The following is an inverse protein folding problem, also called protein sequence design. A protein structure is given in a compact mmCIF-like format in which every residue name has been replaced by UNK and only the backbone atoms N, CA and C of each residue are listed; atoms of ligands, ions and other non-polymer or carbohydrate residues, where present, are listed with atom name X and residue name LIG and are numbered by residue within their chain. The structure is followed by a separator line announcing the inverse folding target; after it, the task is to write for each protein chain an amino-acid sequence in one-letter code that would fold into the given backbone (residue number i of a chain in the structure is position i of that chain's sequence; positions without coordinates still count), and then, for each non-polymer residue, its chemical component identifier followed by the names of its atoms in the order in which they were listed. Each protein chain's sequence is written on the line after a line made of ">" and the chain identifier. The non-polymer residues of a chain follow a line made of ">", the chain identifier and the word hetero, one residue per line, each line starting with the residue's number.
data_IF_606343376271
#
_entry.id   IF_606343376271
#
_cell.length_a   1.000
_cell.length_b   1.000
_cell.length_c   1.000
_cell.angle_alpha   90.00
_cell.angle_beta   90.00
_cell.angle_gamma   90.00
#
_symmetry.space_group_name_H-M   'P 1'
#
loop_
_entity.id
_entity.type
_entity.pdbx_description
1 polymer ?
#
# COMPACT_ATOMS: atom_id res chain seq x y z
N UNK A 1 19.17 -25.89 -37.22
CA UNK A 1 19.51 -25.26 -35.90
C UNK A 1 18.44 -25.70 -34.46
N UNK A 2 18.68 -25.36 -33.51
CA UNK A 2 17.99 -25.68 -32.51
C UNK A 2 16.51 -25.17 -32.62
N UNK A 3 16.61 -24.41 -33.25
CA UNK A 3 15.05 -24.10 -33.61
C UNK A 3 14.12 -24.73 -34.49
N UNK A 4 14.95 -25.75 -35.04
CA UNK A 4 14.33 -26.75 -36.48
C UNK A 4 14.18 -28.00 -35.83
N UNK A 5 14.07 -28.22 -34.77
CA UNK A 5 14.00 -29.56 -33.72
C UNK A 5 12.10 -29.57 -33.09
N UNK A 6 11.28 -30.58 -33.27
CA UNK A 6 10.26 -30.88 -33.55
C UNK A 6 9.48 -30.10 -32.26
N UNK A 7 9.97 -29.60 -31.35
CA UNK A 7 9.35 -28.87 -30.05
C UNK A 7 10.12 -27.74 -29.46
N UNK A 8 10.75 -27.62 -30.36
CA UNK A 8 12.00 -25.64 -30.11
C UNK A 8 11.03 -24.93 -30.01
N UNK A 9 10.41 -23.75 -29.09
CA UNK A 9 9.84 -22.52 -29.16
C UNK A 9 10.83 -21.62 -29.40
N UNK A 10 12.18 -21.56 -29.41
CA UNK A 10 13.35 -20.70 -29.53
C UNK A 10 13.08 -20.27 -31.13
N UNK A 11 13.33 -18.83 -30.87
CA UNK A 11 13.28 -17.27 -31.73
C UNK A 11 14.40 -16.53 -31.30
N UNK A 12 14.70 -15.66 -32.49
CA UNK A 12 15.97 -15.21 -32.33
C UNK A 12 15.31 -14.22 -31.63
N UNK A 13 14.26 -13.27 -32.08
CA UNK A 13 13.27 -12.01 -31.62
C UNK A 13 13.98 -11.13 -32.87
N UNK A 14 13.59 -9.88 -32.73
CA UNK A 14 13.82 -8.75 -33.56
C UNK A 14 14.75 -8.27 -34.04
N UNK A 15 15.23 -8.35 -34.98
CA UNK A 15 16.82 -7.32 -35.35
C UNK A 15 17.29 -6.27 -35.24
N UNK A 16 15.64 -5.62 -34.36
CA UNK A 16 15.81 -4.23 -33.92
C UNK A 16 16.06 -3.95 -32.57
N UNK A 17 16.16 -5.17 -31.80
CA UNK A 17 16.53 -5.14 -30.12
C UNK A 17 17.68 -5.71 -30.32
N UNK A 18 18.90 -5.14 -29.24
CA UNK A 18 20.04 -6.02 -28.92
C UNK A 18 19.57 -7.02 -28.41
N UNK A 19 20.98 -8.30 -28.27
CA UNK A 19 20.93 -9.18 -27.59
C UNK A 19 19.85 -10.30 -28.84
N UNK A 20 20.03 -11.79 -28.52
CA UNK A 20 19.11 -12.26 -28.62
C UNK A 20 17.99 -12.87 -27.63
N UNK A 21 17.12 -13.92 -28.27
CA UNK A 21 16.41 -14.03 -27.67
C UNK A 21 15.16 -13.58 -26.90
N UNK A 22 14.97 -12.43 -27.49
CA UNK A 22 14.14 -11.18 -27.49
C UNK A 22 11.91 -11.20 -27.80
N UNK A 23 11.99 -12.58 -26.94
CA UNK A 23 10.84 -12.88 -27.15
C UNK A 23 10.02 -13.47 -26.23
N UNK A 24 8.29 -13.79 -26.54
CA UNK A 24 7.61 -13.40 -25.37
C UNK A 24 6.64 -15.29 -25.48
N UNK A 25 6.69 -16.00 -24.68
CA UNK A 25 5.83 -17.25 -25.13
C UNK A 25 4.32 -17.36 -23.99
N UNK A 26 3.76 -17.19 -24.45
CA UNK A 26 1.97 -17.48 -23.33
C UNK A 26 1.73 -18.98 -23.36
N UNK A 27 1.87 -19.56 -22.37
CA UNK A 27 1.49 -20.74 -21.76
C UNK A 27 -0.36 -20.79 -21.81
N UNK A 28 -0.89 -21.65 -22.43
CA UNK A 28 -1.96 -21.83 -22.55
C UNK A 28 -2.65 -22.56 -21.53
N UNK A 29 -4.35 -22.17 -21.54
CA UNK A 29 -5.14 -23.40 -20.69
C UNK A 29 -5.15 -24.83 -21.58
N UNK A 30 -5.14 -25.93 -21.13
CA UNK A 30 -4.99 -27.21 -22.26
C UNK A 30 -6.61 -27.67 -21.76
N UNK A 31 -6.91 -27.36 -21.25
CA UNK A 31 -8.78 -27.84 -20.72
C UNK A 31 -9.21 -26.27 -20.18
N UNK A 32 -11.11 -26.21 -20.12
CA UNK A 32 -11.75 -25.14 -19.57
C UNK A 32 -11.43 -25.66 -18.18
N UNK A 33 -11.28 -24.59 -16.87
CA UNK A 33 -11.17 -24.76 -15.85
C UNK A 33 -10.88 -23.74 -14.61
N UNK A 34 -10.75 -23.85 -13.72
CA UNK A 34 -10.17 -23.12 -12.97
C UNK A 34 -9.09 -22.27 -12.97
N UNK A 35 -8.76 -22.33 -14.16
CA UNK A 35 -7.51 -21.06 -14.73
C UNK A 35 -8.25 -20.48 -16.20
N UNK A 36 -9.36 -21.11 -16.84
CA UNK A 36 -10.01 -20.36 -17.78
C UNK A 36 -10.63 -21.11 -18.51
N UNK A 37 -11.20 -20.84 -19.78
CA UNK A 37 -11.03 -21.61 -20.95
C UNK A 37 -10.47 -21.82 -21.77
N UNK A 38 -10.68 -23.58 -22.17
CA UNK A 38 -10.06 -23.96 -23.11
C UNK A 38 -8.71 -22.79 -24.06
N UNK A 39 -7.71 -22.62 -24.40
CA UNK A 39 -6.84 -22.06 -24.94
C UNK A 39 -6.56 -20.29 -24.32
N UNK A 40 -7.21 -20.30 -23.47
CA UNK A 40 -6.72 -18.83 -22.42
C UNK A 40 -5.40 -18.66 -21.91
N UNK A 41 -4.78 -17.56 -22.58
CA UNK A 41 -3.19 -17.55 -22.35
C UNK A 41 -3.47 -17.67 -20.23
N UNK A 42 -2.68 -18.19 -19.60
CA UNK A 42 -2.77 -18.15 -18.35
C UNK A 42 -1.50 -17.76 -18.00
N UNK A 43 -0.35 -17.90 -18.44
CA UNK A 43 0.62 -18.01 -17.63
C UNK A 43 1.98 -16.96 -18.62
N UNK A 44 3.25 -16.45 -18.82
CA UNK A 44 3.62 -15.80 -19.84
C UNK A 44 4.85 -16.48 -19.01
N UNK A 45 6.07 -16.60 -20.25
CA UNK A 45 7.59 -16.86 -20.29
C UNK A 45 8.48 -15.42 -21.06
N UNK A 46 9.06 -14.93 -20.30
CA UNK A 46 9.93 -14.06 -21.35
C UNK A 46 11.69 -14.39 -21.27
N UNK A 47 11.86 -14.45 -22.87
CA UNK A 47 13.42 -14.63 -22.69
C UNK A 47 14.35 -13.40 -22.96
N UNK A 48 15.20 -13.62 -22.77
CA UNK A 48 16.07 -11.83 -22.78
C UNK A 48 17.05 -12.90 -23.00
N UNK A 49 18.52 -12.39 -24.00
CA UNK A 49 20.13 -13.21 -23.96
C UNK A 49 20.80 -11.45 -24.18
N UNK A 50 21.77 -11.30 -23.04
CA UNK A 50 22.05 -10.32 -24.19
C UNK A 50 23.35 -10.82 -24.45
N UNK A 51 23.61 -11.66 -24.38
CA UNK A 51 25.43 -12.52 -25.02
C UNK A 51 26.30 -12.68 -23.90
N UNK A 52 26.86 -13.65 -24.31
CA UNK A 52 28.29 -13.37 -23.42
C UNK A 52 29.38 -12.70 -23.24
N UNK A 53 29.77 -11.85 -24.38
CA UNK A 53 31.04 -11.14 -24.64
C UNK A 53 30.41 -9.62 -24.52
N UNK A 54 30.54 -8.76 -24.07
CA UNK A 54 31.30 -7.29 -24.30
C UNK A 54 31.21 -6.92 -25.69
N UNK A 55 29.99 -6.40 -26.18
CA UNK A 55 30.28 -5.56 -27.83
C UNK A 55 31.37 -4.52 -27.71
N UNK A 56 32.30 -4.74 -27.05
CA UNK A 56 32.84 -3.26 -27.28
C UNK A 56 33.47 -2.56 -28.64
N UNK A 57 33.37 -2.91 -29.59
CA UNK A 57 33.70 -2.49 -30.99
C UNK A 57 32.12 -1.37 -31.04
N UNK A 58 31.03 -1.81 -30.75
CA UNK A 58 29.46 -1.25 -30.49
C UNK A 58 29.24 0.01 -29.78
N UNK A 59 30.32 -0.31 -28.41
CA UNK A 59 30.33 0.45 -26.92
C UNK A 59 31.40 0.55 -26.23
N UNK A 60 32.50 1.48 -27.24
CA UNK A 60 33.68 1.26 -26.74
C UNK A 60 34.19 1.72 -25.50
N UNK A 61 33.35 2.59 -24.91
CA UNK A 61 33.66 3.26 -23.77
C UNK A 61 32.87 2.05 -22.60
N UNK A 62 32.61 1.45 -22.43
CA UNK A 62 32.22 0.70 -21.32
C UNK A 62 32.87 -0.67 -21.15
N UNK A 63 33.48 -0.51 -20.19
CA UNK A 63 34.23 -2.11 -19.74
C UNK A 63 33.33 -2.92 -18.78
N UNK A 64 32.97 -3.98 -19.55
CA UNK A 64 32.29 -4.79 -18.71
C UNK A 64 33.03 -6.35 -18.93
N UNK A 65 33.36 -7.20 -18.06
CA UNK A 65 33.67 -8.29 -18.51
C UNK A 65 32.67 -9.53 -19.31
N UNK A 66 31.37 -9.38 -19.21
CA UNK A 66 30.04 -9.87 -19.73
C UNK A 66 28.73 -8.41 -20.20
N UNK A 67 28.51 -9.28 -21.38
CA UNK A 67 27.41 -8.42 -21.98
C UNK A 67 26.45 -7.99 -20.63
N UNK A 68 25.23 -7.24 -21.15
CA UNK A 68 24.62 -6.51 -20.26
C UNK A 68 22.99 -6.25 -20.71
N UNK A 69 22.16 -6.94 -20.08
CA UNK A 69 20.71 -6.35 -20.56
C UNK A 69 20.83 -5.04 -21.67
N UNK A 70 20.19 -4.57 -22.17
CA UNK A 70 20.19 -3.35 -23.22
C UNK A 70 19.18 -2.46 -22.99
N UNK A 71 18.94 -1.05 -22.54
CA UNK A 71 17.57 -0.02 -22.51
C UNK A 71 16.95 -0.99 -24.02
N UNK A 72 17.19 -1.19 -25.09
CA UNK A 72 16.42 -1.43 -26.05
C UNK A 72 15.43 -2.97 -25.61
N UNK A 73 16.24 -4.06 -25.22
CA UNK A 73 15.11 -4.94 -24.39
C UNK A 73 14.78 -4.87 -23.30
N UNK A 74 15.21 -3.99 -22.35
CA UNK A 74 13.96 -3.68 -21.68
C UNK A 74 12.47 -2.76 -21.70
N UNK A 75 12.60 -1.56 -23.06
CA UNK A 75 11.94 -1.02 -23.68
C UNK A 75 11.06 -1.68 -24.38
N UNK A 76 11.72 -3.28 -25.14
CA UNK A 76 10.72 -4.15 -25.78
C UNK A 76 10.03 -5.24 -24.93
N UNK A 77 10.43 -5.39 -23.99
CA UNK A 77 9.86 -6.26 -22.40
C UNK A 77 8.79 -5.32 -22.10
N UNK A 78 8.84 -4.03 -21.98
CA UNK A 78 7.77 -2.95 -21.83
C UNK A 78 6.56 -3.15 -22.26
N UNK A 79 6.87 -2.99 -23.97
CA UNK A 79 5.83 -3.00 -25.00
C UNK A 79 5.09 -4.16 -24.86
N UNK A 80 6.07 -5.76 -24.74
CA UNK A 80 4.98 -6.91 -24.66
C UNK A 80 4.33 -6.69 -23.80
N UNK A 81 5.04 -6.55 -22.62
CA UNK A 81 4.09 -6.44 -21.29
C UNK A 81 2.68 -5.91 -20.96
N UNK A 82 2.99 -4.45 -21.64
CA UNK A 82 1.80 -3.60 -21.84
C UNK A 82 0.37 -3.87 -22.97
N UNK A 83 1.05 -4.82 -24.10
CA UNK A 83 0.20 -5.19 -25.29
C UNK A 83 -0.12 -6.42 -24.52
N UNK A 84 0.09 -6.88 -23.83
CA UNK A 84 -0.24 -8.32 -23.41
C UNK A 84 -1.16 -7.91 -22.07
N UNK A 85 -1.00 -7.25 -21.34
CA UNK A 85 -2.11 -6.57 -20.46
C UNK A 85 -3.99 -6.48 -20.77
N UNK A 86 -3.46 -6.15 -22.44
CA UNK A 86 -4.92 -5.81 -22.96
C UNK A 86 -5.64 -7.80 -23.02
N UNK A 87 -4.77 -8.48 -22.52
CA UNK A 87 -5.31 -10.45 -22.99
C UNK A 87 -5.44 -10.44 -21.19
N UNK A 88 -6.76 -10.31 -20.53
CA UNK A 88 -7.20 -10.63 -19.20
C UNK A 88 -7.47 -12.05 -19.58
N UNK A 89 -7.08 -12.11 -18.06
CA UNK A 89 -7.45 -13.74 -17.73
C UNK A 89 -9.34 -14.24 -17.87
N UNK A 90 -10.15 -14.59 -18.14
CA UNK A 90 -11.21 -14.50 -18.78
C UNK A 90 -11.93 -14.75 -16.77
N UNK A 91 -11.53 -16.30 -15.90
CA UNK A 91 -11.81 -15.50 -14.79
C UNK A 91 -11.33 -15.12 -13.88
N UNK A 92 -10.32 -14.02 -13.74
CA UNK A 92 -9.83 -13.05 -13.14
C UNK A 92 -9.73 -11.66 -13.89
N UNK A 93 -10.06 -10.49 -12.91
CA UNK A 93 -9.86 -9.19 -13.73
C UNK A 93 -8.26 -8.66 -13.69
N UNK A 94 -7.22 -9.72 -13.14
CA UNK A 94 -6.14 -9.26 -12.84
C UNK A 94 -4.85 -9.19 -13.79
N UNK A 95 -3.85 -9.28 -13.89
CA UNK A 95 -3.01 -9.22 -15.13
C UNK A 95 -2.22 -10.85 -14.75
N UNK A 96 -1.72 -11.34 -16.04
CA UNK A 96 -1.42 -12.63 -15.65
C UNK A 96 -0.15 -12.61 -15.20
N UNK A 97 0.46 -13.25 -14.71
CA UNK A 97 2.19 -13.69 -13.77
C UNK A 97 2.72 -14.13 -14.81
N UNK A 98 4.03 -13.80 -14.66
CA UNK A 98 5.09 -14.37 -15.83
C UNK A 98 6.41 -14.42 -14.97
N UNK A 99 6.80 -15.36 -15.78
CA UNK A 99 8.39 -15.38 -15.48
C UNK A 99 9.43 -14.53 -16.31
N UNK A 100 10.83 -14.44 -15.60
CA UNK A 100 11.71 -14.12 -17.08
C UNK A 100 12.72 -14.72 -17.17
N UNK A 101 13.37 -15.23 -17.89
CA UNK A 101 14.87 -16.22 -18.16
C UNK A 101 15.79 -15.58 -18.61
N UNK A 102 17.12 -15.08 -18.43
CA UNK A 102 18.33 -14.39 -18.92
C UNK A 102 19.15 -14.99 -18.59
N UNK A 103 20.52 -14.88 -19.37
CA UNK A 103 21.69 -15.75 -18.79
C UNK A 103 22.50 -15.02 -17.80
N UNK A 104 22.85 -14.23 -18.07
CA UNK A 104 23.39 -13.48 -17.11
C UNK A 104 22.96 -12.35 -15.78
N UNK A 105 23.92 -12.81 -14.90
CA UNK A 105 22.97 -12.56 -12.99
C UNK A 105 22.92 -10.61 -13.52
N UNK A 106 21.51 -10.18 -12.95
CA UNK A 106 21.90 -8.96 -12.81
C UNK A 106 22.48 -8.48 -11.60
N UNK A 107 23.24 -6.98 -11.16
CA UNK A 107 24.02 -7.16 -10.22
C UNK A 107 23.30 -7.29 -9.01
N UNK A 108 21.82 -7.12 -8.70
CA UNK A 108 21.19 -7.26 -7.64
C UNK A 108 21.44 -8.63 -6.92
N UNK A 109 21.74 -9.39 -7.86
CA UNK A 109 21.86 -11.17 -7.23
C UNK A 109 23.39 -10.91 -6.33
N UNK A 110 24.33 -10.23 -6.76
CA UNK A 110 25.07 -10.22 -5.81
C UNK A 110 25.54 -9.42 -4.49
N UNK A 111 24.48 -8.05 -4.75
CA UNK A 111 24.33 -7.35 -3.39
C UNK A 111 22.90 -8.16 -2.89
N UNK A 112 22.49 -8.73 -3.28
CA UNK A 112 21.13 -9.39 -2.32
C UNK A 112 21.18 -9.72 -0.93
N UNK A 113 20.25 -9.31 -0.09
CA UNK A 113 20.51 -9.70 1.40
C UNK A 113 20.49 -11.54 1.94
N UNK A 114 21.43 -12.03 2.59
CA UNK A 114 21.18 -13.33 2.95
C UNK A 114 19.56 -13.35 3.97
N UNK A 115 19.12 -12.29 4.10
CA UNK A 115 17.90 -12.82 5.46
C UNK A 115 16.99 -12.83 4.31
N UNK A 116 16.83 -12.46 3.20
CA UNK A 116 15.81 -12.64 2.01
C UNK A 116 15.82 -13.64 0.87
N UNK A 117 17.02 -14.56 1.54
CA UNK A 117 17.34 -15.47 0.09
C UNK A 117 17.11 -17.29 1.15
N UNK A 118 16.80 -18.08 0.15
CA UNK A 118 16.98 -19.59 0.50
C UNK A 118 17.78 -20.08 -0.64
N UNK A 119 18.29 -20.88 0.34
CA UNK A 119 20.04 -21.91 -0.85
C UNK A 119 21.00 -21.32 -0.11
N UNK A 120 21.86 -21.71 -1.46
CA UNK A 120 23.13 -21.98 -0.83
C UNK A 120 24.18 -20.87 -1.90
N UNK A 121 25.14 -19.41 -1.75
CA UNK A 121 25.52 -18.86 -2.31
C UNK A 121 27.24 -19.49 -2.69
N UNK A 122 27.85 -20.83 -3.41
CA UNK A 122 28.68 -21.34 -3.47
C UNK A 122 29.81 -20.64 -4.20
N UNK A 123 29.50 -19.90 -4.74
CA UNK A 123 30.74 -18.77 -5.37
C UNK A 123 30.52 -17.33 -5.44
N UNK A 124 31.34 -16.65 -6.42
CA UNK A 124 31.22 -15.18 -6.40
C UNK A 124 30.16 -15.31 -7.55
N UNK A 125 29.36 -14.07 -7.68
CA UNK A 125 28.30 -13.99 -8.67
C UNK A 125 28.97 -13.12 -9.54
N UNK A 126 29.02 -13.58 -10.63
CA UNK A 126 29.49 -12.98 -11.98
C UNK A 126 28.55 -12.27 -12.53
N UNK A 127 27.90 -11.25 -12.41
CA UNK A 127 26.86 -10.40 -12.90
C UNK A 127 27.31 -9.90 -14.17
N UNK A 128 26.32 -8.76 -14.48
CA UNK A 128 26.38 -8.16 -15.85
C UNK A 128 27.32 -6.93 -15.61
N UNK A 129 27.46 -6.36 -13.97
CA UNK A 129 28.51 -5.44 -14.05
C UNK A 129 28.05 -3.87 -14.22
N UNK A 130 26.54 -4.11 -14.97
CA UNK A 130 26.14 -2.87 -15.22
C UNK A 130 24.65 -3.07 -14.66
N UNK A 131 24.10 -1.93 -14.40
CA UNK A 131 22.63 -1.45 -13.84
C UNK A 131 21.91 -0.78 -14.65
N UNK A 132 20.83 -1.15 -15.81
CA UNK A 132 20.26 -0.48 -16.56
C UNK A 132 18.98 -0.46 -16.53
N UNK A 133 18.42 -0.79 -14.86
CA UNK A 133 17.04 -0.56 -14.83
C UNK A 133 15.97 -1.69 -15.01
N UNK A 134 16.27 -2.97 -15.61
CA UNK A 134 15.79 -4.15 -15.21
C UNK A 134 14.81 -4.23 -14.50
N UNK A 135 15.35 -4.42 -13.35
CA UNK A 135 14.74 -5.20 -11.91
C UNK A 135 13.57 -4.11 -11.35
N UNK A 136 14.35 -2.92 -11.68
CA UNK A 136 13.09 -1.84 -11.28
C UNK A 136 11.71 -1.78 -12.32
N UNK A 137 12.49 -1.83 -13.87
CA UNK A 137 11.13 -2.61 -14.93
C UNK A 137 9.83 -3.57 -14.26
N UNK A 138 10.74 -4.46 -13.68
CA UNK A 138 10.26 -5.30 -13.83
C UNK A 138 8.84 -5.52 -12.83
N UNK A 139 9.86 -4.56 -11.46
CA UNK A 139 8.86 -4.22 -10.17
C UNK A 139 7.49 -3.26 -10.42
N UNK A 140 8.01 -2.32 -11.25
CA UNK A 140 6.90 -0.87 -11.72
C UNK A 140 5.87 -2.15 -12.64
N UNK A 141 6.17 -3.04 -12.99
CA UNK A 141 5.71 -3.80 -13.93
C UNK A 141 4.80 -4.56 -13.79
N UNK A 142 4.83 -4.81 -12.57
CA UNK A 142 4.31 -6.11 -11.64
C UNK A 142 3.92 -7.50 -12.34
N UNK A 143 4.29 -7.83 -13.37
CA UNK A 143 4.01 -9.07 -14.27
C UNK A 143 4.83 -10.17 -13.31
N UNK A 144 6.33 -9.65 -14.05
CA UNK A 144 6.81 -10.75 -13.62
C UNK A 144 7.40 -10.79 -12.28
N UNK A 145 7.34 -12.30 -11.45
CA UNK A 145 7.35 -12.74 -10.34
C UNK A 145 8.33 -13.49 -9.87
N UNK A 146 9.19 -14.35 -11.01
CA UNK A 146 10.58 -14.80 -10.85
C UNK A 146 11.52 -14.51 -12.19
N UNK A 147 12.23 -14.07 -11.69
CA UNK A 147 13.86 -14.16 -12.80
C UNK A 147 14.75 -15.64 -12.62
N UNK A 148 14.88 -15.91 -13.82
CA UNK A 148 15.59 -17.09 -13.59
C UNK A 148 17.22 -17.09 -14.25
N UNK A 149 17.96 -17.11 -14.03
CA UNK A 149 19.32 -17.01 -14.76
C UNK A 149 20.68 -18.39 -14.29
N UNK A 150 21.55 -18.30 -15.17
CA UNK A 150 22.70 -18.93 -15.01
C UNK A 150 22.58 -20.25 -16.31
N UNK A 151 23.58 -20.61 -16.22
CA UNK A 151 23.91 -22.22 -16.81
C UNK A 151 24.78 -22.55 -15.74
N UNK A 152 24.80 -23.82 -15.24
CA UNK A 152 26.23 -25.01 -14.85
C UNK A 152 26.73 -23.88 -13.23
N UNK A 153 26.18 -22.90 -12.85
CA UNK A 153 26.39 -22.37 -11.78
C UNK A 153 25.83 -23.29 -10.48
N UNK A 154 27.89 -23.10 -9.55
CA UNK A 154 27.16 -23.59 -7.81
C UNK A 154 26.69 -22.73 -7.17
N UNK A 155 25.80 -21.36 -7.45
CA UNK A 155 24.94 -20.91 -6.87
C UNK A 155 23.59 -21.62 -6.68
N UNK A 156 23.22 -21.51 -5.95
CA UNK A 156 21.66 -22.35 -5.59
C UNK A 156 20.62 -21.84 -4.62
N UNK A 157 20.73 -20.09 -4.90
CA UNK A 157 19.95 -19.48 -3.85
C UNK A 157 18.77 -19.12 -5.18
N UNK A 158 17.61 -18.67 -4.27
CA UNK A 158 16.50 -17.47 -4.72
C UNK A 158 16.60 -16.40 -3.73
N UNK A 159 16.13 -15.29 -4.26
CA UNK A 159 16.15 -13.91 -3.54
C UNK A 159 15.03 -12.69 -3.84
N UNK A 160 14.26 -12.64 -2.93
CA UNK A 160 13.18 -11.53 -3.23
C UNK A 160 13.93 -10.59 -2.84
N UNK A 161 13.76 -10.06 -3.91
CA UNK A 161 14.47 -8.17 -4.11
C UNK A 161 13.20 -7.52 -4.86
N UNK A 162 12.68 -6.63 -4.18
CA UNK A 162 12.02 -5.68 -5.18
C UNK A 162 10.97 -6.27 -5.34
N UNK A 163 10.15 -7.18 -5.05
CA UNK A 163 9.04 -7.75 -5.17
C UNK A 163 9.01 -9.39 -6.44
N UNK A 164 10.33 -9.18 -7.03
CA UNK A 164 10.39 -10.12 -7.83
C UNK A 164 11.29 -11.35 -7.09
N UNK A 165 11.56 -12.64 -6.97
CA UNK A 165 12.09 -13.75 -7.02
C UNK A 165 13.77 -13.97 -8.14
N UNK A 166 14.51 -13.19 -7.79
CA UNK A 166 15.83 -13.58 -8.64
C UNK A 166 16.57 -14.95 -7.87
N UNK A 167 16.57 -16.01 -8.87
CA UNK A 167 16.82 -17.42 -8.53
C UNK A 167 17.76 -17.63 -9.87
N UNK A 168 19.04 -18.69 -9.36
CA UNK A 168 19.99 -19.25 -10.26
C UNK A 168 19.10 -20.73 -9.99
N UNK A 169 19.48 -20.65 -11.62
CA UNK A 169 19.05 -22.45 -12.40
C UNK A 169 19.33 -23.51 -11.43
N UNK A 170 21.32 -23.21 -11.04
CA UNK A 170 21.88 -24.40 -10.65
C UNK A 170 22.68 -25.35 -11.80
N UNK A 171 23.24 -26.34 -11.33
CA UNK A 171 24.20 -27.18 -12.07
C UNK A 171 23.03 -28.54 -13.20
N UNK A 172 22.54 -27.61 -15.00
CA UNK A 172 21.41 -28.59 -15.67
C UNK A 172 22.70 -29.41 -16.33
N UNK A 173 23.51 -28.77 -16.25
CA UNK A 173 24.67 -29.48 -17.66
C UNK A 173 25.45 -30.92 -17.48
N UNK A 174 25.52 -32.10 -18.64
CA UNK A 174 26.26 -33.13 -18.38
C UNK A 174 28.17 -32.56 -17.87
N UNK A 175 28.40 -31.08 -18.54
CA UNK A 175 29.38 -30.67 -17.72
C UNK A 175 29.48 -30.62 -16.27
N UNK A 176 30.92 -30.26 -15.90
CA UNK A 176 30.97 -30.19 -14.54
C UNK A 176 30.22 -28.34 -13.97
N UNK A 177 29.52 -27.82 -13.07
CA UNK A 177 29.53 -26.97 -12.97
C UNK A 177 30.72 -25.95 -12.00
N UNK A 178 31.04 -24.98 -13.45
CA UNK A 178 32.05 -23.99 -13.07
C UNK A 178 33.81 -24.67 -13.01
N UNK A 179 33.39 -26.11 -13.00
CA UNK A 179 34.76 -27.28 -13.12
C UNK A 179 34.74 -27.75 -11.62
N UNK A 180 33.56 -27.73 -10.69
CA UNK A 180 33.59 -28.97 -9.82
C UNK A 180 33.13 -29.89 -10.18
N UNK A 181 33.91 -30.97 -9.92
CA UNK A 181 33.65 -32.51 -10.02
C UNK A 181 32.72 -33.10 -9.94
N UNK A 182 32.52 -32.54 -8.04
CA UNK A 182 31.18 -33.45 -7.19
C UNK A 182 30.23 -32.38 -7.01
N UNK A 183 29.63 -31.46 -7.86
CA UNK A 183 28.23 -30.57 -7.43
C UNK A 183 27.43 -31.88 -8.58
N UNK A 184 26.48 -32.15 -7.44
CA UNK A 184 25.20 -32.75 -7.70
C UNK A 184 24.24 -32.29 -8.74
N UNK A 185 24.35 -33.32 -10.03
CA UNK A 185 23.09 -32.56 -11.26
C UNK A 185 21.77 -32.30 -10.48
N UNK A 186 21.39 -31.56 -11.04
CA UNK A 186 19.63 -30.85 -10.75
C UNK A 186 19.37 -29.79 -11.64
N UNK A 187 17.84 -29.94 -11.53
CA UNK A 187 16.92 -29.08 -12.80
C UNK A 187 16.30 -28.37 -11.88
N UNK A 188 16.01 -26.99 -12.11
CA UNK A 188 15.09 -25.89 -11.18
C UNK A 188 13.67 -26.30 -12.05
N UNK A 189 12.59 -27.01 -10.98
CA UNK A 189 11.26 -27.25 -11.64
C UNK A 189 10.12 -25.83 -10.93
N UNK A 190 9.53 -25.03 -11.89
CA UNK A 190 8.91 -24.08 -11.98
C UNK A 190 7.50 -24.75 -11.72
N UNK A 191 6.36 -24.97 -10.90
CA UNK A 191 5.44 -25.41 -10.80
C UNK A 191 4.08 -24.29 -10.49
N UNK A 192 2.94 -24.09 -11.14
CA UNK A 192 1.77 -23.31 -10.97
C UNK A 192 0.71 -24.11 -10.92
N UNK A 193 0.16 -23.50 -9.32
CA UNK A 193 -1.02 -24.07 -9.01
C UNK A 193 -2.12 -23.31 -9.12
N UNK A 194 -3.31 -23.18 -8.99
CA UNK A 194 -4.42 -22.19 -8.55
C UNK A 194 -5.60 -23.32 -7.50
N UNK A 195 -5.63 -22.59 -6.63
CA UNK A 195 -6.41 -23.49 -5.23
C UNK A 195 -7.72 -23.59 -5.81
N UNK A 196 -8.91 -24.47 -4.92
CA UNK A 196 -10.33 -24.17 -4.79
C UNK A 196 -10.69 -22.82 -4.59
N UNK A 197 -10.16 -21.64 -4.17
CA UNK A 197 -10.33 -20.54 -4.01
C UNK A 197 -9.79 -19.61 -4.87
N UNK A 198 -9.65 -19.95 -5.89
CA UNK A 198 -8.70 -19.31 -7.21
C UNK A 198 -7.38 -18.63 -6.41
N UNK A 199 -6.44 -19.03 -5.60
CA UNK A 199 -5.16 -18.36 -5.24
C UNK A 199 -4.41 -19.01 -6.29
N UNK A 200 -3.43 -18.13 -7.37
CA UNK A 200 -2.23 -19.06 -7.84
C UNK A 200 -1.54 -19.40 -6.78
N UNK A 201 -0.61 -19.98 -7.33
CA UNK A 201 0.61 -20.38 -6.48
C UNK A 201 2.24 -20.42 -7.56
N UNK A 202 2.87 -19.46 -7.78
CA UNK A 202 4.43 -20.21 -8.26
C UNK A 202 5.42 -21.23 -7.07
N UNK A 203 5.38 -22.67 -7.25
CA UNK A 203 6.64 -23.22 -6.93
C UNK A 203 7.56 -23.17 -7.65
N UNK A 204 8.85 -22.78 -6.81
CA UNK A 204 10.22 -23.29 -7.66
C UNK A 204 11.13 -24.03 -6.65
N UNK A 205 11.59 -25.00 -7.33
CA UNK A 205 13.00 -25.98 -6.52
C UNK A 205 13.63 -26.78 -7.08
N UNK A 206 14.78 -27.18 -6.90
CA UNK A 206 15.29 -28.21 -7.87
C UNK A 206 15.14 -29.79 -7.21
N UNK A 207 15.00 -30.22 -8.32
CA UNK A 207 15.00 -31.68 -8.20
C UNK A 207 16.50 -32.26 -8.87
N UNK A 208 17.43 -33.04 -8.03
CA UNK A 208 18.57 -34.06 -8.46
C UNK A 208 18.62 -34.78 -9.13
N UNK A 209 19.13 -35.31 -10.22
CA UNK A 209 19.32 -36.19 -11.27
C UNK A 209 19.54 -37.25 -11.44
N UNK A 210 20.07 -37.63 -9.77
CA UNK A 210 20.75 -38.87 -9.20
C UNK A 210 19.65 -39.59 -8.71
N UNK A 211 19.11 -38.96 -7.44
CA UNK A 211 17.69 -38.99 -6.94
C UNK A 211 16.37 -38.39 -6.97
N UNK A 212 15.23 -38.23 -7.51
CA UNK A 212 14.13 -38.10 -7.98
C UNK A 212 13.24 -37.33 -6.71
N UNK A 213 13.78 -37.82 -5.57
CA UNK A 213 12.80 -37.83 -4.48
C UNK A 213 13.50 -36.73 -3.61
N UNK A 214 14.30 -36.35 -3.42
CA UNK A 214 15.61 -35.38 -3.01
C UNK A 214 15.11 -34.14 -3.40
N UNK A 215 14.55 -32.96 -2.64
CA UNK A 215 14.30 -31.85 -2.84
C UNK A 215 15.24 -30.93 -2.58
N UNK A 216 15.96 -29.97 -3.09
CA UNK A 216 16.79 -28.96 -2.57
C UNK A 216 16.43 -27.56 -2.92
N UNK A 217 16.47 -26.51 -2.34
CA UNK A 217 15.80 -24.87 -2.38
C UNK A 217 14.57 -24.50 -2.87
N UNK A 218 13.57 -25.84 -1.84
CA UNK A 218 12.47 -25.21 -2.22
C UNK A 218 11.96 -24.07 -1.96
N UNK A 219 11.17 -23.28 -2.75
CA UNK A 219 10.99 -22.02 -2.72
C UNK A 219 9.06 -22.11 -2.87
N UNK A 220 8.22 -21.35 -2.11
CA UNK A 220 6.75 -21.50 -2.59
C UNK A 220 6.47 -19.94 -2.74
N UNK A 221 6.59 -19.08 -3.59
CA UNK A 221 6.11 -17.98 -4.06
C UNK A 221 4.45 -17.91 -3.78
N UNK A 222 3.92 -17.64 -2.86
CA UNK A 222 2.35 -17.59 -3.11
C UNK A 222 1.62 -16.41 -3.66
N UNK A 223 1.00 -16.23 -4.92
CA UNK A 223 0.86 -15.08 -5.54
C UNK A 223 -0.51 -15.12 -5.06
N UNK A 224 -0.32 -14.40 -3.63
CA UNK A 224 -1.36 -13.48 -2.80
C UNK A 224 -2.19 -12.70 -4.06
N UNK A 225 -3.34 -12.60 -4.20
CA UNK A 225 -3.96 -10.95 -4.67
C UNK A 225 -3.30 -9.91 -4.61
N UNK A 226 -2.37 -9.70 -3.42
CA UNK A 226 -1.23 -8.42 -2.69
C UNK A 226 0.32 -8.83 -4.43
N UNK A 227 0.28 -9.30 -4.78
CA UNK A 227 1.58 -9.55 -5.54
C UNK A 227 0.94 -10.23 -7.01
N UNK A 228 0.02 -10.47 -7.52
CA UNK A 228 -0.82 -10.63 -8.81
C UNK A 228 -2.12 -8.97 -8.82
N UNK A 229 -1.65 -7.86 -9.36
CA UNK A 229 -2.52 -7.03 -9.95
C UNK A 229 -3.12 -6.12 -8.58
N UNK A 230 -2.07 -5.60 -7.54
CA UNK A 230 -2.16 -4.42 -6.85
C UNK A 230 -1.23 -3.86 -7.08
N UNK A 231 -0.61 -2.78 -7.82
CA UNK A 231 0.66 -2.33 -7.49
C UNK A 231 0.80 -1.61 -6.59
N UNK A 232 2.08 -1.06 -5.82
CA UNK A 232 2.68 -0.92 -4.39
C UNK A 232 1.80 0.48 -4.57
N UNK A 233 1.54 0.95 -5.44
CA UNK A 233 0.74 2.25 -5.80
C UNK A 233 -0.17 2.33 -5.09
N UNK A 234 -1.10 0.79 -5.19
CA UNK A 234 -2.71 0.79 -4.65
C UNK A 234 -2.64 0.76 -3.16
N UNK A 235 -1.57 0.04 -2.74
CA UNK A 235 -1.44 -0.13 -1.16
C UNK A 235 -1.21 1.39 -0.56
N UNK A 236 -0.21 1.70 -1.12
CA UNK A 236 0.46 3.23 -0.48
C UNK A 236 -0.74 4.54 -0.74
N UNK A 237 -1.40 4.10 -2.20
CA UNK A 237 -3.11 5.17 -2.22
C UNK A 237 -4.28 4.92 -1.70
N UNK A 238 -4.18 3.55 -0.96
CA UNK A 238 -4.84 3.42 0.22
C UNK A 238 -4.75 3.89 1.76
N UNK A 239 -3.42 4.33 1.83
CA UNK A 239 -3.30 4.85 2.84
C UNK A 239 -3.18 6.25 2.87
N UNK A 240 -2.58 6.61 1.50
CA UNK A 240 -2.57 8.35 1.17
C UNK A 240 -4.14 8.90 1.17
N UNK A 241 -4.55 8.17 0.59
CA UNK A 241 -6.42 8.79 0.31
C UNK A 241 -6.78 8.50 2.17
N UNK A 242 -6.71 7.89 2.73
CA UNK A 242 -7.39 7.98 4.06
C UNK A 242 -6.46 9.44 4.83
N UNK A 243 -5.43 9.82 4.52
CA UNK A 243 -4.68 10.79 5.30
C UNK A 243 -4.83 12.28 4.32
N UNK A 244 -5.06 11.86 2.79
CA UNK A 244 -5.17 13.04 2.51
C UNK A 244 -7.19 13.39 2.50
N UNK A 245 -7.88 12.80 2.91
CA UNK A 245 -9.06 12.59 3.13
C UNK A 245 -9.27 13.76 4.38
N UNK A 246 -8.34 12.93 5.43
CA UNK A 246 -8.28 13.62 6.83
C UNK A 246 -7.85 15.66 6.75
N UNK A 247 -6.83 15.43 5.75
CA UNK A 247 -5.95 16.63 5.75
C UNK A 247 -7.21 17.50 4.94
N UNK A 248 -8.13 17.03 4.21
CA UNK A 248 -9.31 18.22 3.86
C UNK A 248 -10.54 18.17 4.85
N UNK A 249 -10.54 17.35 5.51
CA UNK A 249 -11.84 16.94 6.71
C UNK A 249 -11.30 17.68 8.09
N UNK A 250 -10.52 17.67 8.69
CA UNK A 250 -9.80 18.96 9.63
C UNK A 250 -10.71 20.00 9.56
N UNK A 251 -10.06 20.99 8.33
CA UNK A 251 -10.65 22.93 8.09
C UNK A 251 -12.27 22.83 7.95
N UNK A 252 -12.07 22.12 7.05
CA UNK A 252 -14.30 21.60 6.46
C UNK A 252 -14.65 21.52 7.75
N UNK A 253 -14.57 20.54 8.57
CA UNK A 253 -15.09 20.36 9.68
C UNK A 253 -15.48 21.21 10.70
N UNK A 254 -14.13 21.77 11.16
CA UNK A 254 -13.41 23.07 11.63
C UNK A 254 -14.75 24.14 11.74
N UNK A 255 -14.89 24.55 9.76
CA UNK A 255 -16.13 25.39 9.56
C UNK A 255 -17.12 25.05 10.23
N UNK A 256 -17.52 23.89 9.72
CA UNK A 256 -18.61 23.43 9.79
C UNK A 256 -19.33 23.53 11.37
N UNK A 257 -18.37 23.12 12.25
CA UNK A 257 -18.69 23.45 13.73
C UNK A 257 -19.03 24.14 14.28
N UNK A 258 -18.51 25.60 13.54
CA UNK A 258 -18.50 27.08 13.97
C UNK A 258 -19.83 27.74 14.10
N UNK A 259 -20.24 27.01 12.55
CA UNK A 259 -21.82 27.49 11.83
C UNK A 259 -22.64 26.67 12.48
N UNK A 260 -22.48 25.28 12.80
CA UNK A 260 -23.77 24.16 13.34
C UNK A 260 -23.35 23.70 14.89
N UNK A 261 -22.37 23.71 15.00
CA UNK A 261 -22.47 23.53 16.39
C UNK A 261 -21.45 22.09 16.62
N UNK A 262 -21.13 22.17 17.55
CA UNK A 262 -19.64 21.07 17.36
C UNK A 262 -19.95 19.51 17.44
N UNK A 263 -21.05 19.15 17.97
CA UNK A 263 -22.11 17.83 18.44
C UNK A 263 -22.54 17.64 16.86
N UNK A 264 -22.92 18.41 16.35
CA UNK A 264 -23.66 18.58 14.80
C UNK A 264 -22.34 18.12 13.98
N UNK A 265 -21.30 18.71 13.66
CA UNK A 265 -19.86 18.04 13.35
C UNK A 265 -19.18 16.97 13.62
N UNK A 266 -19.66 16.77 14.41
CA UNK A 266 -18.89 15.29 15.41
C UNK A 266 -19.72 14.33 14.76
N UNK A 267 -21.20 14.39 14.87
CA UNK A 267 -22.25 13.22 14.03
C UNK A 267 -22.50 13.08 12.90
N UNK A 268 -21.91 14.29 11.96
CA UNK A 268 -21.87 14.36 10.94
C UNK A 268 -21.01 13.86 10.10
N UNK A 269 -19.68 14.25 10.95
CA UNK A 269 -18.38 13.74 10.85
C UNK A 269 -18.42 12.02 10.43
N UNK A 270 -18.48 11.48 11.65
CA UNK A 270 -18.69 9.99 11.46
C UNK A 270 -19.76 9.21 10.63
N UNK A 271 -21.03 9.94 10.60
CA UNK A 271 -21.87 9.33 9.17
C UNK A 271 -20.77 9.84 8.26
N UNK A 272 -19.76 9.99 8.01
CA UNK A 272 -19.15 10.27 6.51
C UNK A 272 -18.14 9.43 6.90
N UNK A 273 -17.17 8.89 7.88
CA UNK A 273 -16.70 8.18 8.66
C UNK A 273 -16.89 6.59 8.26
N UNK A 274 -18.41 6.04 8.78
CA UNK A 274 -19.37 5.19 8.65
C UNK A 274 -19.52 4.72 6.78
N UNK A 275 -19.73 5.81 6.09
CA UNK A 275 -20.31 5.72 5.10
C UNK A 275 -18.77 5.24 4.36
N UNK A 276 -17.83 5.68 4.40
CA UNK A 276 -16.48 5.57 3.80
C UNK A 276 -16.36 4.40 4.01
N UNK A 277 -16.28 3.23 5.37
CA UNK A 277 -15.59 2.51 5.53
C UNK A 277 -16.99 1.32 5.20
N UNK A 278 -18.07 1.67 5.12
CA UNK A 278 -19.15 0.70 4.40
C UNK A 278 -18.80 0.41 2.97
N UNK A 279 -18.83 1.88 2.13
CA UNK A 279 -18.17 1.60 0.81
C UNK A 279 -16.83 0.92 0.54
N UNK A 280 -15.94 1.23 1.54
CA UNK A 280 -14.63 0.29 1.31
C UNK A 280 -15.29 -1.62 1.30
N UNK A 281 -15.70 -1.89 2.24
CA UNK A 281 -16.24 -3.18 2.39
C UNK A 281 -17.08 -3.86 1.28
N UNK A 282 -17.63 -2.82 1.08
CA UNK A 282 -18.51 -3.11 -0.93
C UNK A 282 -17.75 -3.36 -1.76
N UNK A 283 -16.67 -2.94 -1.88
CA UNK A 283 -15.42 -2.52 -2.97
C UNK A 283 -15.60 -3.71 -3.94
N UNK A 284 -15.63 -3.58 -5.17
CA UNK A 284 -15.53 -4.73 -6.10
C UNK A 284 -14.19 -4.39 -7.20
N UNK A 285 -13.87 -2.85 -7.37
CA UNK A 285 -12.43 -2.12 -8.36
C UNK A 285 -11.83 -1.67 -7.10
N UNK A 286 -10.64 -1.72 -7.66
CA UNK A 286 -9.57 -0.77 -7.32
C UNK A 286 -9.72 0.54 -6.54
N UNK A 287 -10.10 1.12 -7.53
CA UNK A 287 -10.60 2.72 -7.43
C UNK A 287 -11.87 3.11 -6.60
N UNK A 288 -13.01 1.86 -6.17
CA UNK A 288 -13.80 1.96 -4.89
C UNK A 288 -13.22 2.14 -3.99
N UNK A 289 -12.57 1.75 -3.62
CA UNK A 289 -12.04 1.62 -2.07
C UNK A 289 -10.95 2.75 -2.27
N UNK A 290 -10.20 2.99 -2.90
CA UNK A 290 -9.50 4.76 -2.67
C UNK A 290 -10.49 5.56 -2.54
N UNK A 291 -11.87 5.51 -3.61
CA UNK A 291 -12.38 6.86 -3.13
C UNK A 291 -13.15 6.71 -1.59
N UNK A 292 -12.97 5.65 -1.10
CA UNK A 292 -14.39 5.03 -0.05
C UNK A 292 -13.06 5.47 0.86
N UNK A 293 -11.96 5.53 1.04
CA UNK A 293 -10.83 5.48 1.86
C UNK A 293 -10.54 7.26 1.67
N UNK A 294 -10.98 8.08 0.41
CA UNK A 294 -10.72 9.62 1.19
C UNK A 294 -12.36 9.82 1.58
N UNK A 295 -13.50 9.07 1.35
CA UNK A 295 -14.57 9.54 1.97
C UNK A 295 -14.33 9.35 3.74
N UNK A 296 -13.95 7.97 3.91
CA UNK A 296 -13.89 7.95 5.22
C UNK A 296 -12.60 8.75 6.07
N UNK A 297 -11.57 9.18 5.27
CA UNK A 297 -10.80 10.18 6.01
C UNK A 297 -11.08 11.80 5.68
N UNK A 298 -12.26 12.40 5.16
CA UNK A 298 -13.03 13.40 5.34
C UNK A 298 -13.59 13.41 6.97
N UNK A 299 -14.28 12.23 6.83
CA UNK A 299 -14.98 12.13 8.29
C UNK A 299 -14.25 12.00 9.21
N UNK A 300 -13.10 10.73 9.44
CA UNK A 300 -11.90 10.89 10.64
C UNK A 300 -11.50 12.53 10.88
N UNK A 301 -10.89 12.89 9.82
CA UNK A 301 -10.27 14.28 10.00
C UNK A 301 -11.05 15.21 10.68
N UNK A 302 -12.38 15.19 10.49
CA UNK A 302 -13.36 16.18 11.51
C UNK A 302 -13.40 15.42 12.72
N UNK A 303 -13.65 14.21 12.87
CA UNK A 303 -13.84 13.56 14.17
C UNK A 303 -13.10 14.13 15.70
N UNK A 304 -11.98 14.47 15.20
CA UNK A 304 -10.58 14.63 16.47
C UNK A 304 -10.93 16.09 17.12
N UNK A 305 -10.65 17.25 15.86
CA UNK A 305 -10.89 18.34 16.35
C UNK A 305 -12.03 18.92 17.28
N UNK A 306 -13.62 18.23 16.26
CA UNK A 306 -15.18 18.47 16.29
C UNK A 306 -15.04 17.89 18.38
N UNK A 307 -14.76 17.00 18.68
CA UNK A 307 -14.58 16.05 19.66
C UNK A 307 -13.81 17.06 20.56
N UNK A 308 -12.56 17.28 20.67
CA UNK A 308 -11.63 17.84 21.71
C UNK A 308 -12.00 19.38 22.16
N UNK A 309 -12.39 19.70 21.21
CA UNK A 309 -13.33 21.47 21.55
C UNK A 309 -14.48 20.87 22.13
N UNK A 310 -15.70 19.84 21.78
CA UNK A 310 -16.51 19.59 22.46
C UNK A 310 -16.48 19.14 24.17
N UNK A 311 -14.98 18.33 24.53
CA UNK A 311 -14.73 17.87 25.40
C UNK A 311 -14.14 18.71 26.46
N UNK A 312 -13.42 20.21 25.72
CA UNK A 312 -12.89 20.84 26.31
C UNK A 312 -14.07 22.21 26.70
N UNK A 313 -14.60 22.28 26.07
CA UNK A 313 -16.20 23.10 26.51
C UNK A 313 -17.00 22.98 27.10
N UNK A 314 -17.24 21.36 27.41
CA UNK A 314 -17.91 20.63 28.58
C UNK A 314 -17.45 20.44 30.09
N UNK A 315 -15.79 20.21 29.83
CA UNK A 315 -14.69 19.73 31.32
C UNK A 315 -14.54 21.23 31.93
N UNK A 316 -14.58 21.05 33.33
CA UNK A 316 -14.02 21.90 34.07
C UNK A 316 -12.95 22.33 34.11
N UNK A 317 -12.66 23.69 34.41
CA UNK A 317 -11.39 24.34 34.21
C UNK A 317 -10.19 23.85 33.84
N UNK A 318 -9.88 23.34 36.03
CA UNK A 318 -8.85 22.57 35.87
C UNK A 318 -8.64 21.25 35.27
N UNK A 319 -9.30 20.51 34.89
CA UNK A 319 -8.79 19.29 34.56
C UNK A 319 -9.17 19.23 32.63
N UNK A 320 -9.87 19.95 32.15
CA UNK A 320 -9.56 20.30 30.65
C UNK A 320 -8.14 19.58 30.06
N UNK A 321 -7.15 20.00 29.96
CA UNK A 321 -6.03 19.34 29.68
C UNK A 321 -6.04 17.84 30.15
N UNK A 322 -6.36 17.36 30.97
CA UNK A 322 -6.51 15.58 31.13
C UNK A 322 -7.36 14.71 31.08
N UNK A 323 -8.37 15.58 30.37
CA UNK A 323 -10.06 15.24 29.54
C UNK A 323 -9.28 15.35 27.81
N UNK A 324 -8.83 15.76 28.20
CA UNK A 324 -8.35 16.15 26.39
C UNK A 324 -7.03 14.86 25.80
N UNK A 325 -6.24 14.91 27.42
CA UNK A 325 -5.39 14.01 26.92
C UNK A 325 -5.96 12.42 27.38
N UNK A 326 -6.53 11.86 27.91
CA UNK A 326 -7.71 10.53 28.05
C UNK A 326 -8.36 10.54 26.77
N UNK A 327 -8.54 11.50 26.03
CA UNK A 327 -9.49 11.00 24.66
C UNK A 327 -7.73 10.91 23.66
N UNK A 328 -6.82 11.33 23.47
CA UNK A 328 -6.20 11.08 22.95
C UNK A 328 -5.36 10.01 23.37
N UNK A 329 -5.22 9.31 24.25
CA UNK A 329 -5.33 8.11 24.48
C UNK A 329 -6.18 6.95 24.09
N UNK A 330 -7.19 7.25 23.51
CA UNK A 330 -8.08 5.76 23.24
C UNK A 330 -7.52 5.77 21.72
N UNK A 331 -6.99 7.02 20.61
CA UNK A 331 -6.75 6.71 19.84
C UNK A 331 -5.23 5.92 19.76
N UNK A 332 -4.55 6.01 20.27
CA UNK A 332 -3.54 4.51 20.12
C UNK A 332 -4.40 3.67 21.00
N UNK A 333 -4.82 3.44 21.70
CA UNK A 333 -5.94 1.76 22.01
C UNK A 333 -6.66 1.46 20.65
N UNK A 334 -7.06 2.46 20.07
CA UNK A 334 -8.02 2.17 18.78
C UNK A 334 -6.66 1.61 17.85
N UNK A 335 -6.03 2.38 17.77
CA UNK A 335 -4.82 1.63 16.96
C UNK A 335 -4.03 0.50 16.99
N UNK A 336 -4.03 -0.34 18.89
CA UNK A 336 -3.65 -1.77 18.53
C UNK A 336 -4.94 -2.52 18.22
N UNK A 337 -5.77 -2.43 18.88
CA UNK A 337 -7.34 -2.90 18.00
C UNK A 337 -7.44 -3.22 16.63
N UNK A 338 -7.04 -2.05 15.84
CA UNK A 338 -7.18 -1.98 14.31
C UNK A 338 -5.64 -3.07 14.13
N UNK A 339 -4.96 -2.81 14.27
CA UNK A 339 -3.70 -3.79 13.86
C UNK A 339 -4.07 -5.04 14.40
N UNK A 340 -4.51 -5.63 15.66
CA UNK A 340 -5.07 -6.99 16.27
C UNK A 340 -6.45 -7.00 15.17
N UNK A 341 -7.59 -6.42 14.63
CA UNK A 341 -8.39 -6.99 13.67
C UNK A 341 -7.95 -7.22 12.38
N UNK A 342 -7.09 -5.81 11.89
CA UNK A 342 -6.19 -6.33 10.37
C UNK A 342 -5.75 -7.89 10.67
N UNK A 343 -4.55 -8.33 11.23
CA UNK A 343 -3.63 -9.44 11.15
C UNK A 343 -4.53 -10.45 11.50
N UNK A 344 -5.39 -10.05 12.82
CA UNK A 344 -6.35 -11.63 13.33
C UNK A 344 -7.56 -11.55 12.39
N UNK A 345 -8.44 -10.72 13.12
CA UNK A 345 -9.93 -10.97 11.67
C UNK A 345 -9.38 -11.00 10.47
N UNK A 346 -8.87 -10.41 9.64
CA UNK A 346 -8.65 -10.27 7.83
C UNK A 346 -8.34 -11.56 7.52
N UNK A 347 -7.02 -12.23 8.00
CA UNK A 347 -7.03 -13.19 7.54
C UNK A 347 -7.96 -15.20 7.39
N UNK A 348 -8.89 -14.72 8.76
CA UNK A 348 -9.69 -15.82 8.97
C UNK A 348 -10.97 -15.61 7.89
N UNK A 349 -11.56 -14.03 8.37
CA UNK A 349 -12.84 -14.17 7.93
C UNK A 349 -13.24 -13.21 6.45
N UNK A 350 -11.99 -12.36 6.21
CA UNK A 350 -11.49 -12.02 4.91
C UNK A 350 -11.68 -10.43 5.27
N UNK A 351 -10.72 -9.55 4.82
CA UNK A 351 -10.99 -8.07 4.82
C UNK A 351 -12.13 -7.44 4.92
N UNK A 352 -13.22 -7.50 4.23
CA UNK A 352 -14.65 -7.11 4.10
C UNK A 352 -15.41 -7.09 5.61
N UNK A 353 -15.51 -8.17 5.66
CA UNK A 353 -15.76 -8.67 6.96
C UNK A 353 -15.10 -8.20 8.45
N UNK A 354 -13.80 -7.35 8.39
CA UNK A 354 -13.24 -6.46 9.01
C UNK A 354 -14.14 -5.38 9.10
N UNK A 355 -13.86 -4.69 7.71
CA UNK A 355 -14.42 -3.62 7.36
C UNK A 355 -15.99 -3.27 8.57
N UNK A 356 -16.77 -4.43 7.67
CA UNK A 356 -18.05 -4.31 8.75
C UNK A 356 -18.18 -4.28 10.36
N UNK A 357 -16.95 -4.90 10.68
CA UNK A 357 -16.55 -5.30 12.08
C UNK A 357 -16.54 -3.79 12.86
N UNK A 358 -15.77 -2.92 12.13
CA UNK A 358 -15.06 -1.58 12.25
C UNK A 358 -16.57 -0.68 11.94
N UNK A 359 -17.13 -0.81 11.13
CA UNK A 359 -18.45 -0.17 10.66
C UNK A 359 -19.60 -0.42 12.15
N UNK A 360 -19.67 -1.57 12.74
CA UNK A 360 -20.48 -1.83 14.07
C UNK A 360 -19.70 -1.05 15.23
N UNK A 361 -17.93 -0.79 15.29
CA UNK A 361 -17.79 -0.11 16.27
C UNK A 361 -17.92 1.62 16.02
N UNK A 362 -18.06 2.22 15.21
CA UNK A 362 -18.58 3.34 14.77
C UNK A 362 -19.94 3.60 14.31
N UNK A 363 -20.74 2.73 14.52
CA UNK A 363 -22.02 2.91 14.34
C UNK A 363 -22.21 3.10 16.11
N UNK A 364 -21.70 1.65 16.78
CA UNK A 364 -22.60 2.07 17.99
C UNK A 364 -21.45 2.88 19.19
N UNK A 365 -20.44 3.68 19.30
CA UNK A 365 -20.52 5.39 19.08
C UNK A 365 -20.60 5.96 18.64
N UNK A 366 -21.67 6.04 17.44
CA UNK A 366 -22.22 7.20 16.90
C UNK A 366 -23.34 7.24 17.54
N UNK A 367 -23.67 5.96 18.05
CA UNK A 367 -25.31 5.98 18.69
C UNK A 367 -25.37 6.46 19.86
N UNK A 368 -24.14 6.04 20.80
CA UNK A 368 -24.01 6.80 22.25
C UNK A 368 -23.45 8.00 22.21
N UNK A 369 -22.87 8.75 21.16
CA UNK A 369 -22.94 10.36 20.96
C UNK A 369 -24.39 10.76 20.52
N UNK A 370 -25.19 10.36 20.31
CA UNK A 370 -26.89 11.23 20.47
C UNK A 370 -26.70 11.58 21.82
N UNK A 371 -26.59 11.22 23.07
CA UNK A 371 -26.68 11.78 24.34
C UNK A 371 -25.73 12.93 24.69
N UNK A 372 -24.75 13.09 23.70
CA UNK A 372 -24.09 14.12 24.56
C UNK A 372 -24.52 15.15 24.13
N UNK A 373 -24.86 16.70 25.23
CA UNK A 373 -24.95 17.65 24.96
C UNK A 373 -24.42 18.83 24.17
N UNK A 374 -24.87 19.79 23.29
CA UNK A 374 -24.13 20.38 22.33
C UNK A 374 -23.08 21.76 23.36
N UNK A 375 -22.35 22.31 23.04
CA UNK A 375 -21.44 23.35 23.80
C UNK A 375 -21.99 24.42 23.86
N UNK A 376 -21.91 24.47 25.85
CA UNK A 376 -22.76 25.59 26.25
C UNK A 376 -22.37 26.82 25.59
N UNK A 377 -21.15 26.80 25.38
CA UNK A 377 -20.50 28.12 24.73
C UNK A 377 -20.86 28.24 23.24
N UNK A 378 -21.07 27.32 22.60
CA UNK A 378 -21.44 27.46 21.20
C UNK A 378 -22.57 28.15 21.26
N UNK A 379 -23.51 27.31 21.95
CA UNK A 379 -24.72 27.95 22.38
C UNK A 379 -25.07 29.33 22.78
N UNK A 380 -24.53 30.20 23.75
CA UNK A 380 -24.38 31.65 24.12
C UNK A 380 -23.73 32.11 22.67
N UNK A 381 -23.13 31.51 21.91
CA UNK A 381 -22.59 32.73 20.75
C UNK A 381 -23.11 32.86 20.01
N UNK A 382 -24.57 31.90 19.46
CA UNK A 382 -25.38 31.91 18.81
C UNK A 382 -26.73 32.56 19.47
N UNK A 383 -26.76 32.80 20.65
CA UNK A 383 -27.82 33.97 21.28
C UNK A 383 -28.66 32.90 21.64
N UNK A 384 -28.76 31.56 22.16
CA UNK A 384 -28.87 30.37 22.47
C UNK A 384 -28.95 30.38 24.03
N UNK A 385 -29.15 31.66 24.97
CA UNK A 385 -28.84 31.62 26.09
C UNK A 385 -29.23 30.57 27.01
N UNK A 386 -30.27 30.56 26.98
CA UNK A 386 -31.26 29.58 27.84
C UNK A 386 -30.62 28.20 27.80
N UNK A 387 -30.67 27.49 26.73
CA UNK A 387 -30.48 26.04 26.67
C UNK A 387 -28.76 26.22 27.22
N UNK A 388 -27.98 26.65 26.83
CA UNK A 388 -26.45 27.10 26.96
C UNK A 388 -26.51 26.92 28.70
N UNK A 389 -27.57 27.66 29.31
CA UNK A 389 -27.76 27.77 30.90
C UNK A 389 -27.94 26.50 30.78
N UNK A 390 -29.36 25.49 30.61
CA UNK A 390 -29.89 24.60 30.76
C UNK A 390 -28.35 23.23 30.94
N UNK A 391 -27.71 23.32 30.11
CA UNK A 391 -26.70 22.19 29.60
C UNK A 391 -25.57 22.41 30.90
N UNK A 392 -25.29 23.81 31.45
CA UNK A 392 -24.04 24.25 32.71
C UNK A 392 -25.36 23.71 33.95
N UNK A 393 -26.39 24.19 34.08
CA UNK A 393 -27.32 23.09 34.83
C UNK A 393 -27.61 21.93 35.31
N UNK A 394 -28.04 21.08 34.13
CA UNK A 394 -27.42 19.96 34.01
C UNK A 394 -25.64 19.55 34.54
N UNK A 395 -25.43 19.82 34.14
CA UNK A 395 -23.49 19.22 34.81
C UNK A 395 -23.52 19.51 36.13
N UNK A 396 -23.70 21.12 36.54
CA UNK A 396 -23.55 21.42 37.56
C UNK A 396 -24.28 20.50 38.43
N UNK A 397 -25.74 19.95 38.53
CA UNK A 397 -26.26 18.65 39.39
C UNK A 397 -26.07 17.80 39.44
N UNK A 398 -25.34 16.74 38.40
CA UNK A 398 -24.63 16.14 38.58
C UNK A 398 -23.39 15.80 39.14
N UNK A 399 -22.86 16.87 39.16
CA UNK A 399 -21.41 16.64 39.97
C UNK A 399 -21.74 17.33 41.31
N UNK A 400 -23.22 17.60 41.96
CA UNK A 400 -23.41 17.79 43.33
C UNK A 400 -23.17 19.05 43.59
N UNK A 401 -23.06 20.05 42.90
CA UNK A 401 -22.67 21.84 42.70
C UNK A 401 -24.06 22.44 42.86
N UNK A 402 -23.81 23.50 43.46
CA UNK A 402 -25.39 24.21 43.67
C UNK A 402 -25.04 25.26 42.26
N UNK A 403 -26.43 25.04 41.61
CA UNK A 403 -26.05 25.64 40.33
C UNK A 403 -26.22 27.72 40.38
N UNK A 404 -25.18 27.83 39.50
CA UNK A 404 -25.26 29.18 39.41
C UNK A 404 -26.68 29.89 38.44
N UNK A 405 -27.03 28.90 37.94
CA UNK A 405 -28.19 29.15 37.13
C UNK A 405 -29.20 29.76 37.96
N UNK A 406 -29.67 29.28 39.19
CA UNK A 406 -30.56 29.75 39.80
C UNK A 406 -30.56 30.97 40.35
N UNK A 407 -29.41 31.61 40.67
CA UNK A 407 -28.82 32.86 40.58
C UNK A 407 -28.70 33.92 39.38
N UNK A 408 -29.19 33.66 38.25
CA UNK A 408 -29.00 34.14 36.59
C UNK A 408 -30.72 34.41 36.88
N UNK A 409 -31.77 33.70 36.55
CA UNK A 409 -32.60 33.79 36.52
C UNK A 409 -33.22 34.98 37.64
N UNK A 410 -33.05 35.27 39.00
CA UNK A 410 -33.30 35.84 40.07
C UNK A 410 -32.57 37.92 39.60
N UNK A 411 -31.46 38.14 38.51
CA UNK A 411 -30.97 39.45 38.19
C UNK A 411 -31.95 39.18 37.42
N UNK A 412 -32.69 41.06 37.18
CA UNK A 412 -33.26 41.64 36.27
C UNK A 412 -32.65 41.79 34.64
N UNK A 413 -33.05 41.93 33.39
CA UNK A 413 -32.11 41.85 32.63
C UNK A 413 -31.53 43.01 32.38
N UNK A 414 -30.03 42.62 32.27
CA UNK A 414 -29.46 44.07 32.17
C UNK A 414 -29.40 44.76 30.79
N UNK A 415 -29.59 45.99 31.02
CA UNK A 415 -30.05 46.85 29.78
C UNK A 415 -28.72 46.70 28.96
N UNK A 416 -29.04 47.01 27.65
CA UNK A 416 -27.90 46.68 26.59
C UNK A 416 -27.37 47.80 26.69
N UNK A 417 -26.36 47.99 26.54
CA UNK A 417 -24.99 49.01 26.41
C UNK A 417 -25.32 49.64 25.21
N UNK A 418 -26.09 51.08 25.25
CA UNK A 418 -26.18 51.40 23.86
C UNK A 418 -24.82 51.99 23.44
N UNK A 419 -24.46 52.01 22.65
CA UNK A 419 -22.97 52.89 22.04
C UNK A 419 -22.04 53.65 22.55
N UNK A 420 -20.75 53.61 22.62
CA UNK A 420 -19.66 54.38 22.12
C UNK A 420 -19.45 54.61 20.99
N UNK A 421 -19.91 55.11 20.07
CA UNK A 421 -19.44 55.83 18.92
C UNK A 421 -19.55 57.16 19.03
N UNK A 422 -18.02 57.53 19.31
CA UNK A 422 -17.81 59.10 18.79
C UNK A 422 -16.67 59.79 19.61
N UNK A 423 -15.46 59.40 19.47
CA UNK A 423 -14.19 60.82 20.14
C UNK A 423 -13.07 59.83 19.22
N UNK A 424 -13.25 61.30 17.83
CA UNK A 424 -11.77 61.51 17.37
C UNK A 424 -10.12 60.57 17.67
N UNK A 425 -9.92 59.88 16.56
CA UNK A 425 -8.34 59.71 16.72
C UNK A 425 -8.33 61.14 15.92
N UNK A 426 -7.13 62.01 16.60
CA UNK A 426 -6.12 63.11 16.40
C UNK A 426 -5.09 62.46 16.24
N UNK A 427 -4.49 62.20 15.12
CA UNK A 427 -2.98 62.57 14.86
C UNK A 427 -2.41 63.30 15.69
N UNK A 428 -0.97 63.52 16.54
CA UNK A 428 -0.22 64.31 16.99
C UNK A 428 0.99 63.19 16.76
N UNK A 429 2.02 63.34 15.77
CA UNK A 429 3.19 63.27 15.43
C UNK A 429 3.65 64.39 16.57
N UNK A 430 4.94 64.22 17.82
CA UNK A 430 5.90 64.84 17.60
C UNK A 430 6.86 64.48 18.18
N UNK A 431 8.49 64.86 17.20
CA UNK A 431 9.76 64.18 17.67
C UNK A 431 10.38 64.54 18.31
N UNK A 432 11.71 64.36 19.05
CA UNK A 432 12.75 64.47 19.23
C UNK A 432 12.46 65.10 20.85
N UNK A 433 13.50 64.85 21.96
CA UNK A 433 15.05 64.69 22.04
C UNK A 433 15.34 64.20 23.42
N UNK A 434 16.66 63.28 23.61
CA UNK A 434 17.54 63.23 24.44
C UNK A 434 19.39 62.91 24.09
N UNK A 435 19.25 64.24 23.89
CA UNK A 435 20.94 64.10 23.42
C UNK A 435 22.27 63.20 24.53
N UNK A 436 22.85 62.79 24.19
CA UNK A 436 24.18 63.06 24.11
C UNK A 436 25.13 64.01 25.53
N UNK A 437 26.32 63.34 25.99
CA UNK A 437 27.55 62.77 24.76
C UNK A 437 27.41 61.72 24.93
#
# INVERSE_FOLDING_TARGET
>A
MVSEKTHSYTVTGPETVDGVGNYMLNVTAPIAGVWGDEGDSVFRMYFLDSGAEAQTEKYPYVFSEYDWIKPSQIDYYRKLSETGRLEKHSSTGSVLPAVMFFHIPLVEFAYSEDSRCNGEKNERVHDQGMNLRLLSTLTEMNEVKAAFVGHDHLNEYCCLVDGVQLCYGGGTGFGRAYGSADFPRRARVIEWTVDGNENHNIRSWKRHYDDINVIHSEETLRLVAHNVGMGTHALETLGVGAFLGSAMGGPLFGYFADIRGRRSALLFAMTLSLAGLALSAAATKDYHIIVARVIAGVGLGGELPAATVLVQELAPRGMRGRMVALLEAFTGIGGVLGVMLAFGLAPRLGWRTTYLAICSCVLYTGVLRFGIPESPRWLASIGRVEEALAVVGKLESEHGKRSLYDNVKTQEPVTPVTQVASSSFALNARSSVFDKP
#
